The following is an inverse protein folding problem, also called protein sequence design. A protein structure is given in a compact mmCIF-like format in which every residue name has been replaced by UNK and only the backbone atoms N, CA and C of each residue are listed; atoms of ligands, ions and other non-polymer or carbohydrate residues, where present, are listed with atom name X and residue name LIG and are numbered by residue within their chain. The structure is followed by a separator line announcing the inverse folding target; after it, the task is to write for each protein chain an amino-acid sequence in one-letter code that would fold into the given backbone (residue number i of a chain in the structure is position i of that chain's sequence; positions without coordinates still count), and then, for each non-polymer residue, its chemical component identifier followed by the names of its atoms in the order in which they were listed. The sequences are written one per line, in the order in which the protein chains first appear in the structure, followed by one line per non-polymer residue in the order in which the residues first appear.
data_IF_132710201084
#
_entry.id   IF_132710201084
#
_cell.length_a   1.000
_cell.length_b   1.000
_cell.length_c   1.000
_cell.angle_alpha   90.00
_cell.angle_beta   90.00
_cell.angle_gamma   90.00
#
_symmetry.space_group_name_H-M   'P 1'
#
loop_
_entity.id
_entity.type
_entity.pdbx_description
1 polymer ?
#
# COMPACT_ATOMS: atom_id res chain seq x y z
N UNK A 1 -78.32 28.35 12.24
CA UNK A 1 -77.41 27.95 12.73
C UNK A 1 -76.14 27.68 12.10
N UNK A 2 -74.59 28.12 12.22
CA UNK A 2 -73.71 28.25 11.13
C UNK A 2 -72.77 26.95 11.88
N UNK A 3 -72.30 25.80 11.55
CA UNK A 3 -71.26 25.02 11.52
C UNK A 3 -69.69 24.97 10.88
N UNK A 4 -69.01 25.46 11.69
CA UNK A 4 -67.48 25.91 10.89
C UNK A 4 -66.33 25.05 10.59
N UNK A 5 -66.94 24.19 9.29
CA UNK A 5 -65.83 23.29 8.95
C UNK A 5 -64.45 23.91 9.31
N UNK A 6 -63.82 23.54 10.73
CA UNK A 6 -62.32 23.21 10.50
C UNK A 6 -61.59 22.71 9.67
N UNK A 7 -60.68 23.16 8.67
CA UNK A 7 -60.46 21.92 7.90
C UNK A 7 -58.61 21.93 8.53
N UNK A 8 -58.81 20.27 9.05
CA UNK A 8 -56.96 20.20 9.61
C UNK A 8 -55.95 19.55 8.49
N UNK A 9 -55.10 20.48 8.27
CA UNK A 9 -53.73 20.46 7.71
C UNK A 9 -52.84 19.39 8.30
N UNK A 10 -52.80 18.46 7.84
CA UNK A 10 -51.50 17.19 8.21
C UNK A 10 -50.47 17.76 7.52
N UNK A 11 -49.72 17.70 8.11
CA UNK A 11 -48.11 18.11 7.34
C UNK A 11 -47.47 16.57 7.80
N UNK A 12 -47.63 16.15 6.62
CA UNK A 12 -46.89 15.05 6.69
C UNK A 12 -45.45 15.46 6.82
N UNK A 13 -44.32 15.13 8.01
CA UNK A 13 -43.17 15.29 7.49
C UNK A 13 -42.50 14.17 6.79
N UNK A 14 -41.85 14.19 5.76
CA UNK A 14 -41.04 12.60 4.89
C UNK A 14 -39.48 13.42 6.02
N UNK A 15 -39.28 12.12 6.83
CA UNK A 15 -37.99 12.34 7.22
C UNK A 15 -37.12 12.43 6.45
N UNK A 16 -36.64 12.97 5.92
CA UNK A 16 -35.43 13.07 5.17
C UNK A 16 -34.35 12.39 6.15
N UNK A 17 -34.25 10.65 6.49
CA UNK A 17 -33.24 10.27 6.36
C UNK A 17 -31.68 10.03 5.61
N UNK A 18 -30.75 11.67 6.48
CA UNK A 18 -29.88 11.24 6.00
C UNK A 18 -29.15 9.95 6.25
N UNK A 19 -29.47 9.08 5.50
CA UNK A 19 -28.06 8.14 5.70
C UNK A 19 -26.21 8.85 5.59
N UNK A 20 -26.69 8.69 6.39
CA UNK A 20 -24.52 9.12 7.19
C UNK A 20 -23.78 7.52 6.08
N UNK A 21 -23.24 8.11 5.23
CA UNK A 21 -22.09 7.30 4.54
C UNK A 21 -21.11 6.76 5.86
N UNK A 22 -21.09 5.50 6.47
CA UNK A 22 -20.18 5.43 7.19
C UNK A 22 -19.18 5.08 5.96
N UNK A 23 -18.09 6.53 6.01
CA UNK A 23 -16.89 5.86 5.72
C UNK A 23 -16.43 4.46 5.95
N UNK A 24 -15.97 3.71 4.80
CA UNK A 24 -15.61 1.86 5.27
C UNK A 24 -14.27 2.35 5.73
N UNK A 25 -14.17 2.52 7.29
CA UNK A 25 -13.70 2.39 8.67
C UNK A 25 -13.30 1.13 8.48
N UNK A 26 -12.01 1.05 7.19
CA UNK A 26 -11.00 0.11 7.47
C UNK A 26 -9.87 0.03 8.84
N UNK A 27 -10.20 -0.45 9.66
CA UNK A 27 -9.67 -0.58 11.02
C UNK A 27 -7.84 -1.12 10.51
N UNK A 28 -7.21 0.12 11.31
CA UNK A 28 -5.90 -0.03 11.47
C UNK A 28 -5.55 0.22 12.41
N UNK A 29 -4.06 0.27 12.80
CA UNK A 29 -3.62 0.72 14.29
C UNK A 29 -2.76 2.07 14.09
N UNK A 30 -1.70 1.47 13.10
CA UNK A 30 -1.08 2.61 12.08
C UNK A 30 -0.83 3.15 11.16
N UNK A 31 -0.71 4.38 10.41
CA UNK A 31 -0.56 4.53 9.14
C UNK A 31 0.23 5.44 8.83
N UNK A 32 1.33 5.62 8.07
CA UNK A 32 2.36 6.14 7.55
C UNK A 32 2.13 6.58 5.76
N UNK A 33 1.71 7.57 5.07
CA UNK A 33 2.17 7.59 3.72
C UNK A 33 2.92 8.31 3.37
N UNK A 34 3.67 8.27 2.26
CA UNK A 34 5.17 9.49 2.08
C UNK A 34 5.63 9.38 0.52
N UNK A 35 6.76 10.05 0.43
CA UNK A 35 8.18 9.19 -0.96
C UNK A 35 9.10 8.96 -0.38
N UNK A 36 9.34 8.67 -1.55
CA UNK A 36 11.29 7.94 -0.80
C UNK A 36 12.38 8.95 -0.41
N UNK A 37 12.15 10.67 -0.82
CA UNK A 37 12.53 11.70 -0.34
C UNK A 37 12.24 12.01 1.18
N UNK A 38 11.64 11.26 1.92
CA UNK A 38 10.82 11.66 3.36
C UNK A 38 9.67 12.69 3.93
N UNK A 39 8.66 13.48 2.50
CA UNK A 39 7.55 13.94 2.34
C UNK A 39 6.75 13.23 2.98
N UNK A 40 6.29 12.98 3.97
CA UNK A 40 5.33 12.95 4.75
C UNK A 40 3.90 13.44 3.93
N UNK A 41 2.96 12.39 3.58
CA UNK A 41 1.88 12.83 2.87
C UNK A 41 0.44 12.40 4.22
N UNK A 42 0.39 11.65 4.61
CA UNK A 42 -0.57 11.15 5.72
C UNK A 42 0.52 10.61 6.91
N UNK A 43 -0.19 10.57 7.93
CA UNK A 43 0.16 9.73 8.69
C UNK A 43 -1.09 9.83 9.96
N UNK A 44 -1.02 8.45 10.53
CA UNK A 44 -2.41 8.56 12.18
C UNK A 44 -1.33 7.30 12.21
N UNK A 45 -1.12 7.78 14.42
CA UNK A 45 -0.77 6.96 15.17
C UNK A 45 0.91 6.13 14.81
N UNK A 46 1.44 6.97 13.87
CA UNK A 46 2.48 6.41 13.14
C UNK A 46 3.80 6.25 14.28
N UNK A 47 3.95 7.16 15.24
CA UNK A 47 4.82 6.43 16.19
C UNK A 47 4.38 5.52 17.21
N UNK A 48 3.51 5.37 17.50
CA UNK A 48 3.25 3.98 18.00
C UNK A 48 3.49 2.80 17.72
N UNK A 49 4.28 2.50 19.24
CA UNK A 49 5.01 1.27 18.59
C UNK A 49 4.04 0.22 18.59
N UNK A 50 4.09 -1.06 17.90
CA UNK A 50 3.24 -2.49 17.68
C UNK A 50 4.23 -2.96 16.96
N UNK A 51 3.25 -4.86 17.18
CA UNK A 51 4.13 -5.98 17.19
C UNK A 51 4.11 -5.72 15.78
N UNK A 52 5.86 -6.27 15.24
CA UNK A 52 5.91 -6.28 13.50
C UNK A 52 5.51 -7.34 12.71
N UNK A 53 5.40 -9.04 13.05
CA UNK A 53 5.24 -9.79 12.64
C UNK A 53 6.74 -10.39 11.51
N UNK A 54 6.29 -11.06 10.50
CA UNK A 54 7.05 -10.94 9.53
C UNK A 54 7.51 -9.46 8.51
N UNK A 55 7.19 -8.29 9.39
CA UNK A 55 8.04 -7.13 8.78
C UNK A 55 9.81 -7.05 8.86
N UNK A 56 9.70 -7.92 10.55
CA UNK A 56 10.51 -7.92 10.75
C UNK A 56 11.85 -8.46 9.80
N UNK A 57 11.46 -9.34 9.03
CA UNK A 57 12.50 -10.00 7.82
C UNK A 57 13.01 -8.86 6.71
N UNK A 58 12.61 -8.00 6.96
CA UNK A 58 13.30 -6.56 6.05
C UNK A 58 14.65 -6.65 6.49
N UNK A 59 14.80 -6.40 7.80
CA UNK A 59 16.84 -6.39 8.66
C UNK A 59 16.98 -7.87 8.29
N UNK A 60 16.62 -9.01 8.37
CA UNK A 60 17.22 -9.91 8.41
C UNK A 60 17.88 -10.16 6.63
N UNK A 61 17.04 -9.57 5.79
CA UNK A 61 17.78 -9.81 4.08
C UNK A 61 18.29 -8.72 4.14
N UNK A 62 18.41 -7.44 4.95
CA UNK A 62 19.44 -5.71 4.61
C UNK A 62 20.60 -6.78 5.15
N UNK A 63 20.50 -7.22 6.54
CA UNK A 63 22.14 -7.75 6.96
C UNK A 63 22.95 -8.99 6.16
N UNK A 64 21.81 -9.66 5.62
CA UNK A 64 22.20 -10.50 4.53
C UNK A 64 22.82 -9.86 3.20
N UNK A 65 22.39 -8.71 3.18
CA UNK A 65 22.48 -8.14 1.87
C UNK A 65 24.30 -7.46 1.85
N UNK A 66 24.59 -6.96 3.33
CA UNK A 66 25.65 -6.31 3.91
C UNK A 66 26.83 -7.62 3.10
N UNK A 67 26.24 -8.34 3.99
CA UNK A 67 27.34 -9.60 3.64
C UNK A 67 27.51 -9.90 2.09
N UNK A 68 26.70 -9.76 1.25
CA UNK A 68 26.94 -9.97 -0.30
C UNK A 68 27.78 -8.75 -0.68
N UNK A 69 27.12 -7.98 -0.33
CA UNK A 69 27.63 -6.35 -0.33
C UNK A 69 29.31 -5.53 -0.50
N UNK A 70 29.56 -6.63 0.85
CA UNK A 70 30.85 -6.77 1.52
C UNK A 70 31.96 -7.72 0.81
N UNK A 71 31.20 -8.70 -0.28
CA UNK A 71 31.84 -9.66 -0.79
C UNK A 71 32.48 -10.76 0.06
N UNK A 72 31.56 -11.14 1.33
CA UNK A 72 32.13 -12.25 1.75
C UNK A 72 31.50 -13.00 1.48
N UNK A 73 29.94 -13.03 1.26
CA UNK A 73 29.16 -14.45 0.23
C UNK A 73 28.77 -13.60 -0.78
N UNK A 74 28.13 -14.74 -1.81
CA UNK A 74 27.66 -14.80 -2.38
C UNK A 74 26.00 -14.62 -2.96
N UNK A 75 25.23 -14.60 -4.12
CA UNK A 75 24.02 -14.52 -4.35
C UNK A 75 23.72 -15.97 -4.27
N UNK A 76 25.01 -17.41 -4.33
CA UNK A 76 25.50 -18.21 -5.23
C UNK A 76 26.04 -19.26 -3.74
N UNK A 77 26.15 -18.59 -2.75
CA UNK A 77 26.83 -19.15 -1.80
C UNK A 77 25.74 -20.51 -1.15
N UNK A 78 26.79 -21.47 -0.58
CA UNK A 78 25.44 -22.69 -0.22
C UNK A 78 25.56 -22.58 1.54
N UNK A 79 24.28 -22.42 1.13
CA UNK A 79 23.85 -22.26 2.87
C UNK A 79 23.15 -24.05 3.22
N UNK A 80 23.80 -24.96 4.62
CA UNK A 80 23.23 -25.97 5.08
C UNK A 80 22.50 -25.48 5.63
N UNK A 81 21.45 -26.11 5.32
CA UNK A 81 19.84 -25.62 6.83
C UNK A 81 19.93 -26.60 7.85
N UNK A 82 20.23 -26.34 8.92
CA UNK A 82 20.37 -27.10 10.22
C UNK A 82 18.84 -27.54 10.32
N UNK A 83 18.88 -28.50 11.61
CA UNK A 83 17.82 -28.99 11.80
C UNK A 83 16.49 -28.29 13.01
N UNK A 84 17.42 -27.46 13.38
CA UNK A 84 16.16 -26.32 13.94
C UNK A 84 15.87 -25.59 12.88
N UNK A 85 16.72 -25.01 11.84
CA UNK A 85 15.93 -24.31 10.77
C UNK A 85 14.85 -24.57 10.36
N UNK A 86 14.76 -26.07 10.08
CA UNK A 86 14.19 -27.06 9.21
C UNK A 86 12.62 -27.01 9.83
N UNK A 87 12.71 -27.03 11.32
CA UNK A 87 11.71 -27.45 12.09
C UNK A 87 11.15 -25.93 12.21
N UNK A 88 11.22 -24.90 11.52
CA UNK A 88 10.46 -23.47 12.09
C UNK A 88 9.65 -23.55 11.37
N UNK A 89 8.52 -22.97 11.95
CA UNK A 89 6.74 -23.77 11.22
C UNK A 89 6.91 -22.32 10.19
N UNK A 90 5.85 -22.47 9.43
CA UNK A 90 5.51 -21.61 8.19
C UNK A 90 6.69 -21.09 7.79
N UNK A 91 6.84 -22.27 6.98
CA UNK A 91 7.99 -21.90 5.93
C UNK A 91 7.39 -22.43 4.73
N UNK A 92 8.41 -22.62 3.59
CA UNK A 92 8.66 -23.92 2.16
C UNK A 92 9.16 -25.13 3.69
N UNK A 93 8.98 -26.01 2.33
CA UNK A 93 10.17 -27.14 2.86
C UNK A 93 11.09 -27.00 2.99
N UNK A 94 11.99 -27.18 3.77
CA UNK A 94 13.74 -27.23 4.13
C UNK A 94 13.78 -28.41 4.29
N UNK A 95 14.95 -28.80 3.83
CA UNK A 95 15.54 -30.60 4.50
C UNK A 95 16.53 -29.96 5.38
N UNK A 96 16.38 -30.67 6.68
CA UNK A 96 18.18 -30.60 7.08
C UNK A 96 18.92 -30.92 6.40
N UNK A 97 19.90 -30.30 6.75
CA UNK A 97 21.32 -31.28 6.03
C UNK A 97 21.60 -31.12 4.48
N UNK A 98 20.39 -29.95 3.87
CA UNK A 98 20.60 -29.82 2.53
C UNK A 98 20.98 -28.20 2.79
N UNK A 99 21.88 -28.27 1.16
CA UNK A 99 21.91 -27.10 1.04
C UNK A 99 21.16 -26.50 0.00
N UNK A 100 20.67 -24.88 0.46
CA UNK A 100 20.37 -24.17 -0.64
C UNK A 100 21.22 -22.92 -0.61
N UNK A 101 20.81 -22.11 -2.36
CA UNK A 101 21.74 -21.09 -2.24
C UNK A 101 20.98 -20.01 -0.95
N UNK A 102 22.02 -18.96 -0.73
CA UNK A 102 21.33 -17.68 -0.31
C UNK A 102 20.49 -16.59 -1.02
N UNK A 103 20.16 -17.00 -2.50
CA UNK A 103 19.59 -16.35 -3.44
C UNK A 103 18.36 -16.97 -3.44
N UNK A 104 18.07 -18.75 -2.83
CA UNK A 104 17.05 -19.12 -2.71
C UNK A 104 16.50 -18.98 -1.09
N UNK A 105 16.82 -18.73 -0.36
CA UNK A 105 16.24 -18.43 0.94
C UNK A 105 16.11 -17.07 1.40
N UNK A 106 17.06 -16.09 0.27
CA UNK A 106 16.43 -14.65 0.34
C UNK A 106 14.93 -14.93 -0.59
N UNK A 107 14.68 -15.47 -1.95
CA UNK A 107 13.64 -15.66 -2.34
C UNK A 107 12.25 -16.22 -1.48
N UNK A 108 12.93 -17.30 -0.71
CA UNK A 108 11.92 -18.38 0.18
C UNK A 108 11.24 -16.80 1.43
N UNK A 109 12.40 -16.51 2.05
CA UNK A 109 12.07 -15.06 2.91
C UNK A 109 11.35 -13.94 2.25
N UNK A 110 11.72 -13.34 1.43
CA UNK A 110 11.20 -12.38 0.94
C UNK A 110 9.68 -12.70 -0.12
N UNK A 111 9.45 -13.23 -0.56
CA UNK A 111 8.28 -13.62 -1.61
C UNK A 111 7.33 -14.79 -0.36
N UNK A 112 7.71 -15.91 -0.10
CA UNK A 112 6.99 -16.43 0.92
C UNK A 112 6.70 -16.34 1.90
N UNK A 113 7.67 -15.29 2.66
CA UNK A 113 7.50 -14.96 4.28
C UNK A 113 8.12 -16.25 5.22
N UNK A 114 9.15 -16.47 4.28
CA UNK A 114 9.43 -18.09 4.88
C UNK A 114 9.61 -18.12 6.18
N UNK A 115 9.84 -18.44 7.93
CA UNK A 115 10.63 -18.23 8.59
C UNK A 115 11.60 -19.32 8.98
N UNK A 116 11.42 -20.17 8.45
CA UNK A 116 12.54 -21.20 8.24
C UNK A 116 13.81 -20.73 7.30
N UNK A 117 13.73 -19.92 6.21
CA UNK A 117 14.37 -19.32 5.25
C UNK A 117 15.02 -18.19 6.14
N UNK A 118 14.00 -17.42 6.56
CA UNK A 118 15.10 -16.23 7.67
C UNK A 118 15.60 -17.04 8.43
N UNK A 119 15.30 -17.54 9.12
CA UNK A 119 16.14 -18.39 10.49
C UNK A 119 17.32 -19.34 9.88
N UNK A 120 17.74 -19.86 8.41
CA UNK A 120 18.87 -20.65 8.39
C UNK A 120 19.30 -18.80 7.80
N UNK A 121 18.85 -17.94 7.24
CA UNK A 121 19.78 -16.92 6.97
C UNK A 121 20.77 -16.19 7.97
N UNK A 122 20.02 -16.14 9.41
CA UNK A 122 19.95 -15.80 10.66
C UNK A 122 21.12 -16.48 11.18
N UNK A 123 20.90 -17.80 11.06
CA UNK A 123 22.32 -18.71 11.93
C UNK A 123 23.26 -18.62 10.80
N UNK A 124 23.10 -18.18 10.00
CA UNK A 124 24.27 -18.68 8.64
C UNK A 124 25.39 -17.17 8.98
N UNK A 125 24.88 -15.84 8.97
CA UNK A 125 24.71 -14.56 8.45
C UNK A 125 25.93 -14.09 9.98
N UNK A 126 24.62 -14.99 11.41
CA UNK A 126 24.92 -14.59 12.44
C UNK A 126 26.20 -15.49 12.96
N UNK A 127 26.18 -16.58 12.73
CA UNK A 127 27.08 -18.00 13.14
C UNK A 127 26.01 -18.60 14.44
N UNK A 128 25.28 -17.58 14.83
CA UNK A 128 24.03 -17.95 16.35
C UNK A 128 22.71 -16.73 16.36
N UNK A 129 21.64 -17.67 15.94
CA UNK A 129 20.32 -16.76 16.63
C UNK A 129 20.61 -15.50 17.56
N UNK A 130 21.10 -15.80 18.82
CA UNK A 130 21.02 -14.59 19.82
C UNK A 130 22.40 -13.65 18.73
N UNK A 131 23.65 -14.11 18.59
CA UNK A 131 24.32 -13.04 17.56
C UNK A 131 23.51 -12.32 17.02
N UNK A 132 22.78 -12.81 15.52
CA UNK A 132 22.11 -12.19 14.68
C UNK A 132 21.26 -11.72 15.32
N UNK A 133 20.62 -11.89 16.00
CA UNK A 133 19.65 -10.38 17.17
C UNK A 133 20.19 -9.40 17.49
N UNK A 134 21.69 -9.57 17.79
CA UNK A 134 22.36 -8.49 18.05
C UNK A 134 22.69 -7.37 17.06
N UNK A 135 22.96 -7.99 15.87
CA UNK A 135 23.45 -7.84 14.64
C UNK A 135 22.24 -6.34 14.39
N UNK A 136 20.74 -7.31 14.29
CA UNK A 136 19.60 -6.74 13.82
C UNK A 136 19.40 -5.24 14.57
N UNK A 137 19.30 -5.51 15.84
CA UNK A 137 19.25 -4.25 16.92
C UNK A 137 20.58 -3.11 16.62
N UNK A 138 21.89 -3.90 16.39
CA UNK A 138 22.64 -2.76 16.35
C UNK A 138 22.82 -1.93 14.81
N UNK A 139 22.27 -2.95 13.50
CA UNK A 139 22.10 -1.85 12.73
C UNK A 139 20.99 -1.04 12.69
N UNK A 140 19.98 -1.72 13.05
CA UNK A 140 18.56 -0.69 13.57
C UNK A 140 19.53 1.13 13.72
N UNK A 141 20.05 0.98 15.04
CA UNK A 141 20.75 1.83 16.04
C UNK A 141 21.55 2.96 14.64
N UNK A 142 22.14 1.94 14.37
CA UNK A 142 23.06 2.73 13.29
C UNK A 142 22.27 3.33 12.00
N UNK A 143 20.67 2.80 11.94
CA UNK A 143 19.87 3.40 10.98
C UNK A 143 19.49 4.78 11.38
N UNK A 144 19.54 4.84 13.06
CA UNK A 144 18.45 5.63 13.70
C UNK A 144 16.82 5.78 13.71
N UNK A 145 16.88 4.42 13.94
CA UNK A 145 15.47 3.62 13.75
C UNK A 145 15.17 3.22 15.47
N UNK A 146 15.47 4.07 16.03
CA UNK A 146 15.07 3.25 17.79
C UNK A 146 14.21 3.08 18.33
N UNK A 147 12.79 2.63 17.47
CA UNK A 147 11.58 2.10 17.69
C UNK A 147 11.57 0.62 17.44
N UNK A 148 12.37 0.60 16.48
CA UNK A 148 12.62 -1.18 15.91
C UNK A 148 13.34 -1.82 17.43
N UNK A 149 12.42 -3.08 17.79
CA UNK A 149 13.60 -3.78 18.47
C UNK A 149 13.27 -5.41 18.04
N UNK A 150 14.49 -5.76 17.62
CA UNK A 150 14.45 -7.00 16.85
C UNK A 150 14.94 -8.41 18.51
N UNK A 151 13.66 -9.53 17.99
CA UNK A 151 14.17 -10.44 19.21
C UNK A 151 14.16 -11.68 18.20
N UNK A 152 13.66 -11.88 16.97
CA UNK A 152 13.81 -13.43 16.13
C UNK A 152 14.34 -12.33 14.53
N UNK A 153 14.73 -13.55 13.83
CA UNK A 153 15.00 -13.05 12.38
C UNK A 153 13.89 -13.16 11.23
N UNK A 154 12.70 -13.60 12.08
CA UNK A 154 11.71 -14.00 11.64
C UNK A 154 10.11 -13.38 11.71
N UNK A 155 10.14 -12.67 12.62
CA UNK A 155 8.81 -11.93 13.65
C UNK A 155 7.67 -13.07 14.07
N UNK A 156 8.27 -14.08 14.60
CA UNK A 156 7.24 -15.20 15.16
C UNK A 156 7.36 -14.77 16.53
N UNK A 157 5.98 -14.61 17.27
CA UNK A 157 5.65 -14.64 18.63
C UNK A 157 6.41 -15.08 19.72
N UNK A 158 7.15 -15.01 21.09
CA UNK A 158 7.23 -15.47 21.65
C UNK A 158 6.84 -16.63 22.24
N UNK A 159 5.60 -17.29 21.76
CA UNK A 159 5.20 -18.73 22.11
C UNK A 159 6.09 -19.72 21.00
N UNK A 160 6.24 -19.23 20.04
CA UNK A 160 7.28 -20.11 19.24
C UNK A 160 8.69 -19.48 19.45
N UNK A 161 9.17 -18.50 19.63
CA UNK A 161 10.21 -18.32 19.82
C UNK A 161 11.39 -18.72 20.98
N UNK A 162 10.48 -18.62 22.36
CA UNK A 162 11.09 -18.53 23.69
C UNK A 162 11.58 -16.82 23.89
N UNK A 163 11.24 -16.05 23.27
CA UNK A 163 12.13 -14.62 22.85
C UNK A 163 10.94 -13.47 23.16
N UNK A 164 11.49 -11.95 23.09
CA UNK A 164 10.65 -11.20 23.50
C UNK A 164 9.99 -11.12 21.85
N UNK A 165 9.17 -9.81 22.07
CA UNK A 165 8.19 -9.85 20.41
C UNK A 165 8.91 -8.68 19.65
N UNK A 166 9.47 -9.01 18.41
CA UNK A 166 9.53 -8.02 17.41
C UNK A 166 8.78 -7.04 17.30
N UNK A 167 9.21 -5.80 17.98
CA UNK A 167 8.32 -4.52 17.45
C UNK A 167 9.26 -2.89 17.27
N UNK A 168 7.96 -1.93 16.98
CA UNK A 168 8.33 -1.22 15.81
C UNK A 168 7.40 -0.07 15.97
N UNK A 169 7.53 0.88 15.24
CA UNK A 169 6.55 2.05 14.60
C UNK A 169 6.27 2.26 13.34
N UNK A 170 5.92 3.18 12.87
CA UNK A 170 5.53 2.95 11.21
C UNK A 170 6.15 3.84 10.96
N UNK A 171 6.66 5.08 11.85
CA UNK A 171 7.98 5.83 11.35
C UNK A 171 9.78 5.63 10.61
N UNK A 172 9.91 4.67 11.72
CA UNK A 172 10.97 3.77 11.33
C UNK A 172 10.98 2.74 10.68
N UNK A 173 9.53 2.09 10.35
CA UNK A 173 9.66 1.19 9.12
C UNK A 173 9.43 1.71 8.02
N UNK A 174 8.75 3.43 8.05
CA UNK A 174 8.82 3.83 6.48
C UNK A 174 10.81 4.60 6.35
N UNK A 175 11.73 4.69 7.25
CA UNK A 175 13.02 5.18 6.92
C UNK A 175 13.42 3.52 6.71
N UNK A 176 13.07 3.01 7.07
CA UNK A 176 13.66 1.79 6.88
C UNK A 176 13.19 1.49 5.33
N UNK A 177 12.24 1.45 5.08
CA UNK A 177 11.89 1.17 3.51
C UNK A 177 12.36 2.20 2.74
N UNK A 178 12.69 3.51 2.89
CA UNK A 178 13.41 4.76 2.18
C UNK A 178 14.79 4.22 2.13
N UNK A 179 15.78 3.13 3.54
CA UNK A 179 16.87 2.90 2.92
C UNK A 179 17.09 1.77 2.05
N UNK A 180 15.87 1.01 2.31
CA UNK A 180 15.62 -0.52 1.29
C UNK A 180 15.54 0.05 -0.31
N UNK A 181 14.96 0.79 -0.43
CA UNK A 181 14.90 1.35 -2.11
C UNK A 181 15.73 2.04 -2.75
N UNK A 182 16.54 2.83 -1.74
CA UNK A 182 17.38 3.58 -1.86
C UNK A 182 19.37 2.74 -1.51
N UNK A 183 19.09 1.93 -1.17
CA UNK A 183 20.96 1.57 -0.64
C UNK A 183 20.50 0.23 -1.09
N UNK A 184 19.74 -0.72 -0.85
CA UNK A 184 19.31 -2.03 -1.45
C UNK A 184 18.44 -2.43 -2.58
N UNK A 185 18.62 -1.81 -3.47
CA UNK A 185 17.96 -2.04 -4.53
C UNK A 185 17.35 -3.26 -5.06
N UNK A 186 18.40 -4.35 -4.67
CA UNK A 186 18.26 -5.60 -5.41
C UNK A 186 17.13 -6.63 -4.20
N UNK A 187 17.01 -5.88 -3.49
CA UNK A 187 15.94 -6.48 -2.55
C UNK A 187 14.58 -6.15 -3.77
N UNK A 188 14.43 -5.21 -4.09
CA UNK A 188 12.98 -5.13 -5.20
C UNK A 188 13.01 -5.99 -6.51
N UNK A 189 14.36 -7.06 -6.76
CA UNK A 189 14.29 -7.78 -7.62
C UNK A 189 13.56 -9.44 -6.88
N UNK A 190 13.72 -9.51 -6.08
CA UNK A 190 13.03 -10.31 -4.97
C UNK A 190 11.64 -9.99 -4.58
N UNK A 191 11.29 -8.90 -4.42
CA UNK A 191 9.89 -8.16 -3.75
C UNK A 191 8.88 -7.95 -4.70
N UNK A 192 9.14 -7.48 -6.34
CA UNK A 192 8.24 -7.77 -7.15
C UNK A 192 7.49 -8.66 -7.77
N UNK A 193 8.51 -10.09 -7.32
CA UNK A 193 7.78 -11.30 -8.33
C UNK A 193 6.76 -11.73 -7.44
N UNK A 194 5.78 -11.88 -8.03
CA UNK A 194 4.67 -12.97 -7.48
C UNK A 194 4.45 -13.89 -7.13
N UNK A 195 5.32 -15.09 -8.40
CA UNK A 195 5.72 -15.75 -8.19
C UNK A 195 7.29 -16.18 -8.60
N UNK A 196 8.06 -17.27 -7.72
CA UNK A 196 9.06 -17.80 -8.59
C UNK A 196 9.79 -19.18 -7.46
N UNK A 197 10.74 -19.35 -8.27
CA UNK A 197 10.92 -21.11 -7.64
C UNK A 197 12.87 -20.94 -7.01
N UNK A 198 12.47 -21.93 -6.01
CA UNK A 198 13.72 -22.31 -5.59
C UNK A 198 13.92 -23.38 -5.52
N UNK A 199 15.53 -23.93 -5.43
CA UNK A 199 16.10 -25.43 -5.05
C UNK A 199 15.83 -26.14 -6.03
N UNK A 200 16.54 -25.67 -7.21
CA UNK A 200 17.12 -25.52 -8.59
C UNK A 200 14.94 -25.63 -9.18
N UNK A 201 14.53 -24.60 -9.29
CA UNK A 201 12.89 -25.20 -9.52
C UNK A 201 12.44 -25.91 -9.04
N UNK A 202 12.49 -27.17 -8.25
CA UNK A 202 11.68 -27.99 -7.45
C UNK A 202 10.61 -27.01 -6.53
N UNK A 203 10.88 -26.21 -6.45
CA UNK A 203 9.99 -25.26 -5.03
C UNK A 203 9.49 -24.38 -5.22
N UNK A 204 8.00 -24.16 -5.68
CA UNK A 204 7.61 -23.05 -6.01
C UNK A 204 7.27 -21.76 -4.96
N UNK A 205 7.40 -20.85 -4.90
CA UNK A 205 7.10 -19.80 -3.62
C UNK A 205 6.46 -18.53 -4.30
N UNK A 206 5.32 -17.99 -4.06
CA UNK A 206 4.30 -17.24 -4.20
C UNK A 206 4.02 -16.26 -3.33
N UNK A 207 4.37 -14.77 -3.73
CA UNK A 207 4.15 -14.13 -2.24
C UNK A 207 3.10 -13.66 -1.67
N UNK A 208 3.30 -13.22 -1.16
CA UNK A 208 2.19 -13.40 0.32
C UNK A 208 1.51 -11.38 -0.04
N UNK A 209 1.98 -10.62 -1.08
CA UNK A 209 1.41 -9.38 -1.30
C UNK A 209 0.92 -9.18 -2.36
N UNK A 210 -0.89 -9.79 -1.92
CA UNK A 210 -1.73 -9.64 -3.17
C UNK A 210 -2.02 -8.54 -4.01
N UNK A 211 -1.05 -7.11 -3.81
CA UNK A 211 -1.11 -6.03 -4.34
C UNK A 211 -0.74 -6.12 -5.55
N UNK A 212 0.32 -7.28 -5.56
CA UNK A 212 1.64 -7.15 -6.61
C UNK A 212 0.91 -7.30 -7.74
N UNK A 213 0.77 -6.86 -9.04
CA UNK A 213 -0.08 -6.95 -10.27
C UNK A 213 -1.49 -6.59 -10.19
N UNK A 214 -1.70 -6.14 -9.34
CA UNK A 214 -3.51 -5.89 -9.26
C UNK A 214 -3.41 -4.26 -8.67
N UNK A 215 -2.29 -3.99 -8.06
CA UNK A 215 -1.83 -2.00 -8.41
C UNK A 215 -0.69 -1.76 -9.00
N UNK A 216 -1.51 -0.88 -10.04
CA UNK A 216 -0.12 -0.44 -10.79
C UNK A 216 0.85 0.10 -10.22
N UNK A 217 2.37 -0.17 -10.57
CA UNK A 217 3.61 0.45 -10.23
C UNK A 217 3.68 -0.09 -8.28
N UNK A 218 2.93 -1.34 -8.20
CA UNK A 218 3.61 -2.00 -6.71
C UNK A 218 4.25 -2.82 -7.04
N UNK A 219 5.85 -2.91 -6.06
CA UNK A 219 7.01 -3.58 -6.25
C UNK A 219 7.78 -4.26 -5.20
N UNK A 220 7.16 -4.04 -3.69
CA UNK A 220 7.30 -4.34 -2.63
C UNK A 220 6.82 -4.15 -1.71
N UNK A 221 7.09 -3.99 -0.35
CA UNK A 221 8.28 -5.05 0.61
C UNK A 221 7.74 -6.22 0.91
N UNK A 222 7.04 -6.22 2.04
CA UNK A 222 6.91 -7.18 3.13
C UNK A 222 5.67 -6.94 3.55
N UNK A 223 4.70 -8.02 3.55
CA UNK A 223 3.87 -8.43 4.53
C UNK A 223 4.12 -8.78 5.97
N UNK A 224 3.10 -8.91 6.65
CA UNK A 224 3.31 -9.52 8.31
C UNK A 224 1.80 -9.78 8.92
N UNK A 225 1.79 -10.89 9.50
CA UNK A 225 0.98 -10.98 10.43
C UNK A 225 1.00 -12.09 11.45
N UNK A 226 0.48 -11.92 12.57
CA UNK A 226 0.12 -13.05 13.88
C UNK A 226 -0.88 -12.52 14.75
N UNK A 227 -1.75 -13.14 15.58
CA UNK A 227 -2.54 -12.74 16.24
C UNK A 227 -2.30 -11.30 16.97
N UNK A 228 -1.23 -11.07 17.41
CA UNK A 228 -0.82 -10.07 18.27
C UNK A 228 -0.91 -9.11 17.38
N UNK A 229 0.13 -8.80 16.64
CA UNK A 229 0.09 -8.05 15.54
C UNK A 229 -0.75 -7.70 14.35
N UNK A 230 -1.71 -8.03 14.47
CA UNK A 230 -2.96 -7.70 13.01
C UNK A 230 -2.04 -8.23 11.71
N UNK A 231 -2.42 -7.53 10.77
CA UNK A 231 -2.43 -7.52 9.51
C UNK A 231 -1.31 -6.28 8.80
N UNK A 232 -0.22 -6.42 8.82
CA UNK A 232 0.78 -5.29 8.66
C UNK A 232 1.33 -5.32 7.27
N UNK A 233 1.88 -3.87 6.21
CA UNK A 233 2.26 -3.96 5.48
C UNK A 233 3.64 -2.96 5.32
N UNK A 234 4.56 -2.79 4.57
CA UNK A 234 5.60 -2.10 4.45
C UNK A 234 4.87 -2.01 2.89
N UNK A 235 4.31 -1.34 2.28
CA UNK A 235 4.73 -1.12 0.46
C UNK A 235 5.48 -0.22 -0.20
N UNK A 236 5.56 -0.37 -1.36
CA UNK A 236 6.39 0.22 -1.63
C UNK A 236 5.51 0.71 -3.60
N UNK A 237 5.08 1.58 -4.54
CA UNK A 237 4.99 1.50 -5.39
C UNK A 237 5.55 2.65 -6.24
N UNK A 238 5.63 2.45 -7.89
CA UNK A 238 6.59 3.49 -8.26
C UNK A 238 5.80 3.50 -9.60
N UNK A 239 5.15 4.72 -10.36
CA UNK A 239 4.52 4.97 -11.42
C UNK A 239 5.74 6.80 -11.69
N UNK A 240 6.22 6.64 -12.93
CA UNK A 240 6.12 7.68 -13.92
C UNK A 240 7.72 8.17 -13.39
N UNK A 241 8.58 7.36 -12.81
CA UNK A 241 10.02 7.69 -11.64
C UNK A 241 9.80 8.14 -10.34
N UNK A 242 8.32 8.25 -9.82
CA UNK A 242 8.15 8.60 -8.59
C UNK A 242 8.02 7.31 -7.85
N UNK A 243 8.56 7.45 -6.75
CA UNK A 243 7.83 6.65 -5.75
C UNK A 243 7.52 7.03 -4.89
N UNK A 244 6.25 6.10 -3.93
CA UNK A 244 5.99 6.34 -3.19
C UNK A 244 6.31 4.44 -2.10
N UNK A 245 5.90 5.30 -0.67
CA UNK A 245 6.58 4.07 0.30
C UNK A 245 4.90 4.46 1.62
N UNK A 246 4.38 3.39 1.83
CA UNK A 246 3.32 3.09 3.04
C UNK A 246 3.12 2.07 4.03
N UNK A 247 3.63 2.58 4.74
CA UNK A 247 3.38 1.43 6.32
C UNK A 247 1.69 1.43 6.27
N UNK A 248 1.46 0.07 6.99
CA UNK A 248 -0.03 0.20 7.22
C UNK A 248 0.29 -0.95 8.69
N UNK A 249 -0.08 -1.06 10.11
CA UNK A 249 -0.05 -1.55 11.05
C UNK A 249 -1.39 -1.86 11.78
N UNK A 250 -1.48 -3.39 12.39
CA UNK A 250 -2.13 -3.77 13.08
C UNK A 250 -3.96 -3.72 12.44
N UNK A 251 -4.52 -3.87 10.87
CA UNK A 251 -5.38 -4.23 10.66
C UNK A 251 -5.80 -5.14 11.07
N UNK A 252 -7.37 -6.05 10.99
CA UNK A 252 -7.91 -6.48 11.68
C UNK A 252 -7.66 -8.07 10.38
N UNK A 253 -7.93 -7.46 9.58
CA UNK A 253 -7.76 -9.05 8.55
C UNK A 253 -6.81 -7.92 7.47
N UNK A 254 -6.16 -9.29 6.56
CA UNK A 254 -5.56 -8.99 5.01
C UNK A 254 -6.07 -8.37 4.43
N UNK A 255 -7.85 -8.53 4.01
CA UNK A 255 -8.33 -8.16 3.08
C UNK A 255 -8.21 -6.30 2.87
N UNK A 256 -8.57 -5.91 4.38
CA UNK A 256 -9.01 -4.45 4.75
C UNK A 256 -7.04 -3.78 4.47
N UNK A 257 -6.22 -4.57 5.33
CA UNK A 257 -4.89 -3.81 5.00
C UNK A 257 -4.59 -3.37 3.49
N UNK A 258 -5.12 -4.33 2.90
CA UNK A 258 -4.33 -4.67 1.47
C UNK A 258 -5.87 -3.43 0.18
N UNK A 259 -6.92 -3.58 0.84
CA UNK A 259 -8.06 -2.09 0.34
C UNK A 259 -7.49 -1.04 0.90
N UNK A 260 -6.82 -0.29 2.39
CA UNK A 260 -6.38 0.80 2.42
C UNK A 260 -4.89 0.93 1.84
N UNK A 261 -4.41 0.24 1.73
CA UNK A 261 -3.01 0.01 1.07
C UNK A 261 -3.27 0.40 -0.98
N UNK A 262 -3.86 -0.24 -1.55
CA UNK A 262 -4.78 -0.20 -3.16
C UNK A 262 -4.83 1.55 -2.74
N UNK A 263 -5.84 2.09 -1.79
CA UNK A 263 -6.46 3.23 -1.92
C UNK A 263 -5.14 3.85 -1.89
N UNK A 264 -4.40 4.35 -0.63
CA UNK A 264 -3.33 5.47 -0.53
C UNK A 264 -1.90 5.32 -1.58
N UNK A 265 -2.14 4.39 -2.55
CA UNK A 265 -1.19 4.31 -3.45
C UNK A 265 -1.97 5.10 -4.54
N UNK A 266 -3.11 4.43 -4.55
CA UNK A 266 -4.14 5.66 -5.96
C UNK A 266 -4.32 6.66 -5.75
N UNK A 267 -5.01 7.11 -4.34
CA UNK A 267 -5.02 8.71 -3.71
C UNK A 267 -3.58 9.63 -4.16
N UNK A 268 -2.25 8.66 -3.70
CA UNK A 268 -1.16 9.43 -3.68
C UNK A 268 -0.72 9.63 -5.33
N UNK A 269 -0.97 8.77 -6.48
CA UNK A 269 -0.73 9.40 -7.74
C UNK A 269 -1.84 9.83 -8.28
N UNK A 270 -2.99 9.87 -8.22
CA UNK A 270 -4.11 10.80 -8.56
C UNK A 270 -4.11 11.96 -7.79
N UNK A 271 -3.38 12.54 -6.64
CA UNK A 271 -3.51 13.87 -6.09
C UNK A 271 -1.76 14.30 -6.75
N UNK A 272 -1.14 13.97 -7.75
CA UNK A 272 -0.07 14.03 -8.21
C UNK A 272 1.33 14.69 -7.16
N UNK A 273 0.93 13.92 -6.23
CA UNK A 273 2.27 13.31 -5.19
C UNK A 273 3.34 13.06 -5.88
N UNK A 274 4.86 13.31 -5.58
CA UNK A 274 5.84 12.90 -6.07
C UNK A 274 5.94 13.18 -7.11
N UNK A 275 5.48 14.35 -7.93
CA UNK A 275 5.84 15.01 -9.12
C UNK A 275 7.06 16.09 -8.98
N UNK A 276 8.18 15.91 -9.66
CA UNK A 276 9.14 16.73 -9.54
C UNK A 276 8.62 18.40 -10.01
N UNK A 277 7.66 18.90 -9.19
CA UNK A 277 7.66 20.57 -9.00
C UNK A 277 9.09 21.00 -8.76
N UNK A 278 10.18 21.18 -9.62
CA UNK A 278 10.81 22.50 -10.20
C UNK A 278 10.56 23.41 -10.50
N UNK A 279 9.36 24.14 -9.76
CA UNK A 279 8.62 25.20 -9.15
C UNK A 279 9.77 25.61 -8.07
N UNK A 280 10.73 26.36 -8.50
CA UNK A 280 11.57 27.42 -7.46
C UNK A 280 9.90 28.42 -6.59
N UNK A 281 9.88 28.45 -5.92
CA UNK A 281 9.09 30.05 -5.51
C UNK A 281 10.28 31.06 -5.38
N UNK A 282 10.13 31.74 -6.74
CA UNK A 282 10.53 33.36 -6.79
C UNK A 282 9.69 33.90 -6.57
N UNK A 283 9.77 34.66 -4.92
CA UNK A 283 9.22 35.86 -4.23
C UNK A 283 10.06 36.61 -4.64
N UNK A 284 9.34 37.58 -5.44
CA UNK A 284 10.02 38.86 -5.20
C UNK A 284 10.97 39.49 -6.42
N UNK A 285 10.99 39.93 -7.74
CA UNK A 285 11.46 40.87 -7.90
C UNK A 285 11.15 41.18 -9.34
N UNK A 286 10.31 42.55 -9.30
CA UNK A 286 10.22 43.86 -10.36
C UNK A 286 11.52 43.92 -11.29
N UNK A 287 11.59 43.20 -12.36
CA UNK A 287 12.08 44.10 -13.61
C UNK A 287 11.77 43.55 -14.93
N UNK A 288 10.88 44.15 -15.44
CA UNK A 288 10.82 44.29 -17.20
C UNK A 288 11.99 43.38 -17.84
N UNK A 289 11.32 42.36 -19.10
CA UNK A 289 11.84 42.56 -20.14
C UNK A 289 11.22 41.04 -20.78
N UNK A 290 11.00 41.67 -22.26
CA UNK A 290 9.67 40.59 -23.01
C UNK A 290 10.60 39.80 -23.66
N UNK A 291 9.96 38.25 -23.72
CA UNK A 291 9.74 37.33 -25.10
C UNK A 291 10.84 36.27 -25.11
N UNK A 292 10.92 35.25 -24.67
CA UNK A 292 11.87 34.38 -24.31
C UNK A 292 11.25 33.08 -24.08
N UNK A 293 10.22 33.23 -23.04
CA UNK A 293 9.63 32.17 -22.32
C UNK A 293 8.78 31.38 -23.13
N UNK A 294 8.02 31.65 -23.83
CA UNK A 294 6.40 31.14 -24.72
C UNK A 294 6.76 29.85 -25.65
N UNK A 295 8.17 30.13 -26.08
CA UNK A 295 8.43 28.55 -26.88
C UNK A 295 8.64 27.77 -26.74
N UNK A 296 9.50 27.51 -25.15
CA UNK A 296 9.79 26.43 -24.49
C UNK A 296 8.57 25.80 -23.69
N UNK A 297 7.98 26.55 -23.25
CA UNK A 297 6.66 26.38 -22.49
C UNK A 297 5.78 25.60 -23.15
N UNK A 298 5.63 26.31 -24.81
CA UNK A 298 4.39 25.48 -25.23
C UNK A 298 4.89 24.30 -26.20
N UNK A 299 6.58 23.88 -26.16
CA UNK A 299 6.76 22.92 -27.04
C UNK A 299 7.03 21.75 -25.49
N UNK A 300 7.15 21.87 -24.07
CA UNK A 300 6.82 21.28 -23.07
C UNK A 300 5.16 20.89 -23.06
N UNK A 301 4.22 21.83 -23.34
CA UNK A 301 3.15 21.41 -22.63
C UNK A 301 2.78 20.47 -24.20
N UNK A 302 3.26 20.46 -25.40
CA UNK A 302 3.25 19.65 -26.15
C UNK A 302 3.09 18.46 -26.07
N UNK A 303 4.54 18.37 -25.54
CA UNK A 303 4.77 17.11 -24.96
C UNK A 303 4.37 16.13 -24.20
N UNK A 304 3.82 16.75 -23.04
CA UNK A 304 2.93 16.12 -21.90
C UNK A 304 1.23 16.32 -22.32
N UNK A 305 1.27 16.62 -23.55
CA UNK A 305 -0.50 16.76 -24.01
C UNK A 305 -1.38 17.33 -23.20
N UNK A 306 -0.32 18.64 -22.83
CA UNK A 306 -1.14 20.07 -22.38
C UNK A 306 -1.90 21.00 -23.35
N UNK A 307 -2.68 22.23 -23.19
CA UNK A 307 -3.41 22.82 -24.33
C UNK A 307 -2.47 24.43 -23.81
N UNK A 308 -1.84 25.12 -24.58
CA UNK A 308 -1.43 26.05 -24.29
C UNK A 308 -1.84 26.99 -22.73
N UNK A 309 -2.95 27.21 -22.57
CA UNK A 309 -3.34 27.31 -21.21
C UNK A 309 -2.76 26.37 -19.87
N UNK A 310 -2.19 25.47 -20.14
CA UNK A 310 -1.95 24.19 -19.29
C UNK A 310 -2.68 23.21 -18.62
N UNK A 311 -4.11 23.62 -19.59
CA UNK A 311 -5.08 21.93 -19.33
C UNK A 311 -4.56 21.42 -20.02
N UNK A 312 -5.35 20.07 -19.43
CA UNK A 312 -5.28 18.36 -20.58
C UNK A 312 -6.63 17.86 -19.50
N UNK A 313 -6.94 17.15 -21.12
CA UNK A 313 -8.03 15.88 -20.87
C UNK A 313 -7.28 15.25 -19.14
N UNK A 314 -8.48 14.94 -18.32
CA UNK A 314 -8.80 14.40 -17.33
C UNK A 314 -10.25 13.70 -17.21
N UNK A 315 -9.63 12.64 -16.69
CA UNK A 315 -10.84 11.50 -16.80
C UNK A 315 -11.21 11.47 -15.22
N UNK A 316 -12.61 12.40 -15.34
CA UNK A 316 -12.99 12.66 -13.10
C UNK A 316 -13.67 11.66 -12.68
N UNK A 317 -14.64 11.22 -13.72
CA UNK A 317 -15.09 10.04 -13.17
C UNK A 317 -15.08 8.82 -14.31
N UNK A 318 -14.14 7.11 -13.48
CA UNK A 318 -13.82 6.43 -14.26
C UNK A 318 -15.20 5.09 -14.22
N UNK A 319 -15.64 4.50 -15.66
CA UNK A 319 -16.49 3.37 -15.36
C UNK A 319 -16.05 2.27 -14.88
N UNK A 320 -14.80 2.17 -14.47
CA UNK A 320 -14.50 1.02 -13.72
C UNK A 320 -13.63 1.08 -11.94
N UNK A 321 -14.36 2.05 -11.52
CA UNK A 321 -14.11 2.71 -10.16
C UNK A 321 -15.63 2.51 -9.86
N UNK A 322 -15.12 2.13 -8.39
CA UNK A 322 -16.51 1.91 -7.30
C UNK A 322 -16.99 2.75 -6.63
N UNK A 323 -18.25 3.08 -7.04
CA UNK A 323 -18.90 4.33 -6.44
C UNK A 323 -19.44 4.32 -5.52
N UNK A 324 -20.16 2.83 -4.97
CA UNK A 324 -21.03 2.68 -4.39
C UNK A 324 -20.95 0.92 -4.05
N UNK A 325 -21.78 0.48 -3.04
CA UNK A 325 -21.62 -0.74 -2.26
C UNK A 325 -23.08 -1.05 -1.86
N UNK A 326 -24.21 -1.60 -2.89
CA UNK A 326 -25.48 -1.74 -2.56
C UNK A 326 -25.42 -3.47 -1.69
N UNK A 327 -26.30 -3.40 -0.33
CA UNK A 327 -26.44 -4.86 0.26
C UNK A 327 -28.00 -5.67 -0.36
N UNK A 328 -28.23 -6.26 -0.44
CA UNK A 328 -29.46 -7.13 -1.24
C UNK A 328 -29.15 -8.40 -0.38
N UNK A 329 -30.13 -8.22 0.97
CA UNK A 329 -29.65 -9.50 1.57
C UNK A 329 -28.40 -9.55 2.49
N UNK A 330 -28.02 -10.67 2.46
CA UNK A 330 -26.70 -10.75 2.41
C UNK A 330 -25.86 -10.69 1.82
N UNK A 331 -25.86 -10.60 0.27
CA UNK A 331 -24.75 -10.05 -1.05
C UNK A 331 -24.61 -8.26 -0.86
N UNK A 332 -23.70 -8.31 -1.31
CA UNK A 332 -23.12 -7.26 -1.58
C UNK A 332 -22.70 -6.87 -3.19
N UNK A 333 -23.01 -6.10 -3.56
CA UNK A 333 -22.82 -5.65 -5.41
C UNK A 333 -22.16 -4.06 -5.32
N UNK A 334 -21.33 -4.28 -6.16
CA UNK A 334 -20.27 -2.71 -6.43
C UNK A 334 -21.33 -2.61 -7.47
N UNK A 335 -21.12 -0.92 -6.91
CA UNK A 335 -21.64 0.25 -8.35
C UNK A 335 -21.10 0.97 -8.95
N UNK A 336 -20.86 0.93 -10.23
CA UNK A 336 -19.66 1.38 -10.89
C UNK A 336 -20.87 2.93 -12.06
N UNK A 337 -19.91 3.69 -12.47
CA UNK A 337 -20.36 4.50 -12.92
C UNK A 337 -20.63 3.73 -14.99
N UNK A 338 -21.66 4.05 -15.56
CA UNK A 338 -21.57 3.62 -16.59
C UNK A 338 -20.92 3.97 -17.62
N UNK A 339 -20.28 4.97 -17.90
CA UNK A 339 -19.59 5.66 -18.72
C UNK A 339 -18.49 6.81 -18.05
N UNK A 340 -17.17 6.52 -18.77
CA UNK A 340 -16.10 7.50 -18.64
C UNK A 340 -16.26 8.93 -18.32
N UNK A 341 -16.56 10.47 -17.58
CA UNK A 341 -15.78 11.41 -17.96
C UNK A 341 -14.73 11.90 -17.75
N UNK A 342 -15.24 12.70 -18.94
CA UNK A 342 -13.52 13.36 -19.05
C UNK A 342 -13.69 15.26 -19.01
N UNK A 343 -12.96 15.61 -18.37
CA UNK A 343 -12.83 17.26 -18.54
C UNK A 343 -11.64 17.84 -19.04
N UNK A 344 -11.91 19.41 -19.84
CA UNK A 344 -10.55 20.13 -19.16
C UNK A 344 -10.00 20.41 -18.35
N UNK A 345 -9.17 20.58 -17.77
CA UNK A 345 -8.10 20.89 -16.62
C UNK A 345 -7.05 20.57 -16.20
N UNK A 346 -6.58 21.88 -15.44
CA UNK A 346 -5.04 21.57 -14.80
C UNK A 346 -4.53 20.89 -13.75
N UNK A 347 -6.13 20.57 -13.54
CA UNK A 347 -5.45 19.58 -11.82
C UNK A 347 -7.18 18.78 -11.92
N UNK A 348 -7.16 17.11 -11.23
CA UNK A 348 -8.22 16.49 -11.42
C UNK A 348 -8.85 16.75 -9.70
N UNK A 349 -10.23 17.69 -10.16
CA UNK A 349 -11.00 18.08 -9.09
C UNK A 349 -11.49 16.68 -8.34
N UNK A 350 -11.51 16.93 -6.95
CA UNK A 350 -11.93 16.14 -5.59
C UNK A 350 -12.94 16.12 -5.88
N UNK A 351 -13.99 14.81 -5.89
CA UNK A 351 -15.30 14.85 -6.60
C UNK A 351 -15.94 14.26 -5.44
N UNK A 352 -17.27 14.94 -4.56
CA UNK A 352 -17.46 13.86 -3.92
C UNK A 352 -18.69 13.59 -4.58
N UNK A 353 -19.21 11.95 -3.93
CA UNK A 353 -19.61 11.39 -4.31
C UNK A 353 -21.44 11.29 -3.89
N UNK A 354 -22.81 11.66 -4.45
CA UNK A 354 -24.51 10.67 -3.93
C UNK A 354 -24.78 10.20 -4.76
N UNK A 355 -25.24 9.09 -4.18
CA UNK A 355 -26.06 7.95 -5.39
C UNK A 355 -27.52 8.05 -4.58
N UNK A 356 -28.24 7.69 -5.54
CA UNK A 356 -29.80 7.65 -5.85
C UNK A 356 -30.19 6.25 -6.18
N UNK A 357 -30.57 5.22 -5.53
CA UNK A 357 -31.07 3.68 -6.46
C UNK A 357 -32.19 4.07 -7.34
N UNK A 358 -32.51 3.33 -7.76
CA UNK A 358 -33.99 3.08 -8.45
C UNK A 358 -34.84 2.18 -7.30
N UNK A 359 -35.87 2.31 -7.49
CA UNK A 359 -36.49 1.04 -6.11
C UNK A 359 -37.01 -0.72 -6.98
N UNK A 360 -36.77 -1.46 -6.57
CA UNK A 360 -36.72 -2.62 -6.34
C UNK A 360 -35.54 -3.47 -7.21
N UNK A 361 -34.18 -2.97 -6.80
CA UNK A 361 -33.31 -3.51 -7.15
C UNK A 361 -33.06 -5.10 -6.35
N UNK A 362 -32.70 -5.95 -7.48
CA UNK A 362 -32.49 -7.46 -6.77
C UNK A 362 -31.84 -8.03 -7.11
N UNK A 363 -30.46 -8.81 -7.05
CA UNK A 363 -29.77 -9.87 -7.73
C UNK A 363 -29.73 -9.76 -8.92
N UNK A 364 -31.38 -9.75 -9.89
CA UNK A 364 -31.29 -9.75 -11.18
C UNK A 364 -30.79 -8.66 -11.70
N UNK A 365 -30.79 -7.55 -10.96
CA UNK A 365 -30.18 -6.36 -11.42
C UNK A 365 -28.86 -6.26 -12.14
N UNK A 366 -27.91 -7.33 -11.98
CA UNK A 366 -26.68 -7.54 -12.05
C UNK A 366 -26.54 -7.14 -13.83
N UNK A 367 -25.68 -6.10 -14.11
CA UNK A 367 -25.18 -5.59 -15.31
C UNK A 367 -25.99 -4.90 -16.06
N UNK A 368 -27.35 -4.25 -15.04
CA UNK A 368 -28.53 -3.17 -15.73
C UNK A 368 -27.99 -2.03 -14.90
N UNK A 369 -28.51 -0.73 -15.06
CA UNK A 369 -28.68 0.55 -14.35
C UNK A 369 -29.73 0.56 -13.59
N UNK A 370 -29.04 1.05 -12.48
CA UNK A 370 -29.72 0.26 -10.93
C UNK A 370 -29.89 1.65 -10.62
N UNK A 371 -29.71 3.08 -11.15
CA UNK A 371 -29.88 4.08 -10.31
C UNK A 371 -28.46 5.40 -10.91
N UNK A 372 -28.73 6.43 -10.45
CA UNK A 372 -27.55 7.39 -10.35
C UNK A 372 -27.02 7.86 -9.72
N UNK A 373 -25.56 8.31 -10.32
CA UNK A 373 -24.63 9.26 -9.30
C UNK A 373 -24.73 11.01 -9.54
N UNK A 374 -24.30 11.42 -8.49
CA UNK A 374 -24.12 13.29 -8.53
C UNK A 374 -22.29 13.09 -8.56
N UNK A 375 -21.18 13.91 -8.95
CA UNK A 375 -20.11 14.00 -8.49
C UNK A 375 -19.75 15.10 -8.42
N UNK A 376 -18.72 16.14 -7.20
CA UNK A 376 -19.51 17.28 -7.47
C UNK A 376 -17.63 17.36 -6.46
N UNK A 377 -16.78 18.90 -7.07
CA UNK A 377 -16.10 18.93 -6.06
C UNK A 377 -16.95 20.77 -5.87
N UNK A 378 -17.40 20.55 -5.43
CA UNK A 378 -18.28 21.91 -5.33
C UNK A 378 -18.47 23.12 -5.95
N UNK A 379 -17.35 23.31 -6.97
CA UNK A 379 -18.08 24.23 -8.02
C UNK A 379 -18.44 23.86 -9.53
N UNK A 380 -18.11 22.11 -9.86
CA UNK A 380 -18.59 21.22 -11.37
C UNK A 380 -19.79 20.21 -10.46
N UNK A 381 -20.07 19.76 -11.29
CA UNK A 381 -21.04 18.48 -10.77
C UNK A 381 -20.97 17.83 -12.33
N UNK A 382 -21.04 16.70 -11.59
CA UNK A 382 -21.40 15.52 -13.07
C UNK A 382 -22.13 14.76 -12.38
N UNK A 383 -23.38 13.79 -13.64
CA UNK A 383 -23.79 13.27 -12.90
C UNK A 383 -24.25 11.84 -14.66
N UNK A 384 -24.22 10.99 -13.76
CA UNK A 384 -24.41 9.66 -14.77
C UNK A 384 -25.48 8.27 -14.21
N UNK A 385 -25.22 7.57 -14.78
CA UNK A 385 -25.72 6.35 -14.31
C UNK A 385 -25.11 5.02 -14.01
N UNK A 386 -25.40 4.60 -12.49
CA UNK A 386 -24.53 3.54 -12.16
C UNK A 386 -25.29 1.75 -12.77
N UNK A 387 -24.08 1.09 -13.10
CA UNK A 387 -24.27 -0.38 -13.15
C UNK A 387 -24.11 -1.02 -12.16
N UNK A 388 -24.60 -1.73 -11.97
CA UNK A 388 -24.41 -2.88 -10.56
C UNK A 388 -23.80 -4.06 -11.38
N UNK A 389 -22.53 -4.41 -10.68
CA UNK A 389 -21.84 -5.70 -11.27
C UNK A 389 -21.57 -6.69 -10.32
#
# INVERSE_FOLDING_TARGET
MKMNKKILFSMLFFGVSSMAFSEDYFDYKALLVGDVNGNIIKEDNSSTVRPLASVTKIMTVILTMDKIKSGQISYDTKVTVSAKAAKVPYGVTLVAGKQYTVRDLLKATIIKSSNNAAYALGEFVGGSIPNFVNMMNQKAQQFGLYSLRYCSPNGLPPSYTGSCMDQGNAKDLYKLAQIVVKDYSDYLDFSRNKVDYIDNGNTKVSSTNTLLGNVIGVDGLKTGYHDAAGSNIVLTAIRDGNRMITVILGSAHAKDRNAIGAREINEYYANGYGRNNNYVQNTNNNNSSPNKGNKISQFFNSLVGRNSDGTRKIKVVNKNDIVAIVKIGNDKFNLYPAKDVEIEAKEKPRLKYSVTLNPGISRQSRGQVVGTYTATDGIQTFTGELIMK
#
